data_IF_994521463532
#
_entry.id   IF_994521463532
#
_cell.length_a   1.000
_cell.length_b   1.000
_cell.length_c   1.000
_cell.angle_alpha   90.00
_cell.angle_beta   90.00
_cell.angle_gamma   90.00
#
_symmetry.space_group_name_H-M   'P 1'
#
loop_
_entity.id
_entity.type
_entity.pdbx_description
1 polymer ?
#
# COMPACT_ATOMS: atom_id res chain seq x y z
N UNK A 1 -34.71 -19.81 0.36
CA UNK A 1 -33.71 -19.40 0.15
C UNK A 1 -33.40 -18.51 -0.78
N UNK A 2 -33.04 -17.13 -0.45
CA UNK A 2 -32.98 -16.46 -1.95
C UNK A 2 -31.84 -16.54 -2.62
N UNK A 3 -31.21 -16.19 -3.80
CA UNK A 3 -30.30 -16.89 -4.64
C UNK A 3 -29.99 -15.77 -5.55
N UNK A 4 -28.68 -14.96 -5.57
CA UNK A 4 -27.96 -14.42 -6.23
C UNK A 4 -27.21 -14.87 -7.38
N UNK A 5 -27.50 -14.72 -8.78
CA UNK A 5 -26.29 -14.81 -9.82
C UNK A 5 -25.57 -13.92 -10.11
N UNK A 6 -24.38 -13.55 -10.57
CA UNK A 6 -23.20 -13.00 -10.94
C UNK A 6 -22.58 -13.61 -12.02
N UNK A 7 -22.89 -13.23 -13.11
CA UNK A 7 -21.92 -13.34 -14.15
C UNK A 7 -20.96 -12.67 -14.93
N UNK A 8 -20.13 -12.80 -15.31
CA UNK A 8 -18.50 -12.12 -15.20
C UNK A 8 -18.28 -12.16 -16.54
N UNK A 9 -18.59 -11.52 -17.70
CA UNK A 9 -18.02 -11.69 -19.39
C UNK A 9 -16.81 -11.30 -19.37
N UNK A 10 -15.99 -10.94 -20.19
CA UNK A 10 -14.58 -9.96 -20.56
C UNK A 10 -14.81 -9.10 -20.36
N UNK A 11 -15.40 -8.05 -20.38
CA UNK A 11 -15.48 -6.53 -19.46
C UNK A 11 -17.04 -6.42 -19.04
N UNK A 12 -17.95 -7.10 -18.63
CA UNK A 12 -19.29 -6.90 -18.61
C UNK A 12 -19.79 -7.59 -17.67
N UNK A 13 -20.70 -7.34 -16.49
CA UNK A 13 -21.32 -7.94 -15.60
C UNK A 13 -22.82 -7.40 -15.64
N UNK A 14 -23.38 -8.67 -14.72
CA UNK A 14 -24.80 -9.18 -14.89
C UNK A 14 -25.20 -9.86 -13.49
N UNK A 15 -26.42 -9.07 -13.11
CA UNK A 15 -27.01 -10.43 -11.86
C UNK A 15 -28.36 -10.78 -12.10
N UNK A 16 -28.29 -11.95 -12.45
CA UNK A 16 -30.04 -12.83 -12.72
C UNK A 16 -30.40 -12.11 -14.10
N UNK A 17 -29.14 -11.55 -14.90
CA UNK A 17 -29.62 -11.10 -16.87
C UNK A 17 -29.47 -9.55 -16.61
N UNK A 18 -30.01 -9.01 -15.61
CA UNK A 18 -29.75 -7.76 -15.55
C UNK A 18 -28.06 -7.01 -15.34
N UNK A 19 -28.18 -6.19 -16.22
CA UNK A 19 -26.70 -5.43 -16.82
C UNK A 19 -26.42 -4.25 -15.39
N UNK A 20 -25.27 -4.59 -15.08
CA UNK A 20 -24.70 -3.59 -13.94
C UNK A 20 -23.53 -2.73 -14.34
N UNK A 21 -23.61 -2.98 -15.40
CA UNK A 21 -22.15 -1.96 -15.84
C UNK A 21 -21.16 -2.88 -16.86
N UNK A 22 -20.00 -2.18 -17.54
CA UNK A 22 -18.90 -2.69 -17.42
C UNK A 22 -17.77 -2.38 -16.79
N UNK A 23 -16.90 -3.31 -16.43
CA UNK A 23 -15.74 -3.52 -15.40
C UNK A 23 -14.62 -2.99 -16.25
N UNK A 24 -14.32 -2.13 -15.88
CA UNK A 24 -12.84 -1.44 -16.08
C UNK A 24 -12.41 -0.44 -15.11
N UNK A 25 -11.08 -0.43 -15.66
CA UNK A 25 -9.94 0.62 -13.99
C UNK A 25 -10.62 1.15 -13.55
N UNK A 26 -11.12 2.30 -14.18
CA UNK A 26 -11.91 3.48 -13.75
C UNK A 26 -13.14 3.52 -12.89
N UNK A 27 -13.75 2.38 -12.94
CA UNK A 27 -15.03 2.12 -12.55
C UNK A 27 -15.34 1.44 -11.77
N UNK A 28 -14.35 0.90 -10.66
CA UNK A 28 -14.13 -0.67 -9.32
C UNK A 28 -15.45 -0.32 -8.61
N UNK A 29 -15.06 1.65 -7.98
CA UNK A 29 -15.99 1.97 -6.29
C UNK A 29 -17.47 2.13 -7.03
N UNK A 30 -18.15 1.84 -8.21
CA UNK A 30 -19.38 2.41 -8.68
C UNK A 30 -19.84 0.64 -8.46
N UNK A 31 -19.03 -0.09 -9.35
CA UNK A 31 -19.63 -1.51 -9.33
C UNK A 31 -19.51 -2.16 -7.86
N UNK A 32 -18.67 -1.80 -7.56
CA UNK A 32 -18.54 -2.38 -5.80
C UNK A 32 -20.26 -2.45 -4.99
N UNK A 33 -20.62 -0.83 -5.36
CA UNK A 33 -21.22 -0.19 -4.61
C UNK A 33 -22.53 -0.65 -4.84
N UNK A 34 -22.83 -0.98 -6.20
CA UNK A 34 -23.60 -2.03 -7.13
C UNK A 34 -24.25 -3.49 -7.08
N UNK A 35 -22.84 -3.72 -6.96
CA UNK A 35 -22.91 -5.46 -6.28
C UNK A 35 -23.18 -5.29 -5.04
N UNK A 36 -22.59 -4.40 -3.92
CA UNK A 36 -23.15 -4.52 -2.56
C UNK A 36 -24.70 -4.17 -2.67
N UNK A 37 -25.14 -3.01 -3.07
CA UNK A 37 -26.57 -3.39 -3.16
C UNK A 37 -26.82 -4.51 -3.85
N UNK A 38 -27.13 -5.01 -4.44
CA UNK A 38 -27.51 -6.32 -5.04
C UNK A 38 -27.68 -7.03 -3.77
N UNK A 39 -26.64 -7.38 -3.42
CA UNK A 39 -26.62 -7.96 -2.14
C UNK A 39 -27.21 -7.80 -0.84
N UNK A 40 -27.56 -6.81 -0.63
CA UNK A 40 -28.13 -6.21 0.44
C UNK A 40 -29.63 -6.97 0.45
N UNK A 41 -30.16 -7.16 -0.84
CA UNK A 41 -31.56 -7.83 -0.69
C UNK A 41 -31.48 -9.17 -0.73
N UNK A 42 -30.33 -10.23 -0.16
CA UNK A 42 -30.38 -11.54 0.34
C UNK A 42 -30.78 -11.27 1.98
N UNK A 43 -31.23 -11.99 2.52
CA UNK A 43 -31.38 -12.53 3.95
C UNK A 43 -30.21 -13.26 4.38
N UNK A 44 -30.30 -13.50 5.59
CA UNK A 44 -29.03 -14.24 6.37
C UNK A 44 -28.59 -15.54 5.71
N UNK A 45 -29.55 -16.21 5.71
CA UNK A 45 -29.21 -17.23 4.68
C UNK A 45 -29.04 -17.46 3.16
N UNK A 46 -28.84 -16.24 2.92
CA UNK A 46 -28.62 -16.48 1.43
C UNK A 46 -27.84 -16.73 0.62
N UNK A 47 -27.88 -17.42 -0.86
CA UNK A 47 -26.74 -17.85 -1.25
C UNK A 47 -26.24 -16.88 -2.75
N UNK A 48 -25.14 -16.57 -2.82
CA UNK A 48 -24.53 -16.18 -4.20
C UNK A 48 -23.40 -16.79 -4.86
N UNK A 49 -23.79 -16.80 -6.34
CA UNK A 49 -23.18 -17.46 -7.23
C UNK A 49 -22.36 -16.71 -8.07
N UNK A 50 -20.86 -16.59 -8.07
CA UNK A 50 -20.14 -15.85 -9.43
C UNK A 50 -19.97 -17.09 -10.38
N UNK A 51 -19.91 -16.54 -11.78
CA UNK A 51 -19.41 -17.51 -12.48
C UNK A 51 -18.85 -16.66 -13.62
N UNK A 52 -17.84 -17.08 -13.99
CA UNK A 52 -16.56 -16.96 -14.99
C UNK A 52 -17.28 -16.85 -16.24
N UNK A 53 -17.54 -16.13 -17.30
CA UNK A 53 -18.02 -16.42 -18.73
C UNK A 53 -16.58 -16.04 -18.77
N UNK A 54 -15.19 -15.53 -19.16
CA UNK A 54 -14.36 -15.57 -19.82
C UNK A 54 -13.38 -14.36 -19.38
N UNK A 55 -14.01 -14.03 -18.26
CA UNK A 55 -12.85 -13.03 -17.63
C UNK A 55 -11.51 -13.47 -16.82
N UNK A 56 -11.69 -14.53 -16.30
CA UNK A 56 -10.49 -14.89 -15.78
C UNK A 56 -9.42 -15.13 -17.40
N UNK A 57 -9.72 -15.78 -18.09
CA UNK A 57 -8.22 -15.81 -18.92
C UNK A 57 -8.39 -14.33 -19.98
N UNK A 58 -9.33 -13.47 -20.01
CA UNK A 58 -8.71 -11.83 -20.48
C UNK A 58 -8.09 -11.17 -19.60
N UNK A 59 -8.19 -11.57 -18.39
CA UNK A 59 -7.73 -10.18 -17.15
C UNK A 59 -7.82 -10.86 -16.20
N UNK A 60 -7.04 -12.14 -15.69
CA UNK A 60 -6.53 -12.95 -14.67
C UNK A 60 -6.45 -11.97 -13.37
N UNK A 61 -5.98 -11.21 -13.69
CA UNK A 61 -6.03 -9.92 -12.34
C UNK A 61 -7.25 -9.67 -11.63
N UNK A 62 -8.14 -9.43 -12.83
CA UNK A 62 -9.53 -8.71 -12.45
C UNK A 62 -10.19 -10.01 -11.90
N UNK A 63 -9.93 -10.70 -12.32
CA UNK A 63 -10.89 -12.16 -11.58
C UNK A 63 -10.66 -12.36 -10.20
N UNK A 64 -9.12 -12.52 -10.21
CA UNK A 64 -8.67 -12.71 -8.71
C UNK A 64 -9.34 -11.54 -7.60
N UNK A 65 -9.34 -10.40 -8.08
CA UNK A 65 -9.60 -9.32 -7.32
C UNK A 65 -11.19 -9.61 -7.00
N UNK A 66 -12.18 -9.81 -7.69
CA UNK A 66 -13.47 -9.74 -7.59
C UNK A 66 -13.80 -10.88 -6.58
N UNK A 67 -13.08 -12.24 -7.22
CA UNK A 67 -13.17 -13.67 -6.28
C UNK A 67 -12.51 -13.96 -5.24
N UNK A 68 -11.30 -13.32 -4.82
CA UNK A 68 -10.46 -13.55 -3.60
C UNK A 68 -10.31 -12.11 -2.74
N UNK A 69 -11.06 -10.98 -3.16
CA UNK A 69 -11.50 -10.03 -2.16
C UNK A 69 -12.72 -9.49 -1.76
N UNK A 70 -13.55 -9.80 -2.92
CA UNK A 70 -14.72 -8.83 -3.08
C UNK A 70 -15.61 -9.72 -2.76
N UNK A 71 -15.64 -11.31 -3.50
CA UNK A 71 -16.31 -12.26 -2.58
C UNK A 71 -16.20 -12.88 -1.05
N UNK A 72 -14.99 -13.00 -0.92
CA UNK A 72 -14.53 -12.50 0.25
C UNK A 72 -15.11 -12.07 1.85
N UNK A 73 -15.18 -10.66 1.22
CA UNK A 73 -16.14 -9.78 1.87
C UNK A 73 -17.24 -10.08 2.35
N UNK A 74 -18.29 -10.32 1.21
CA UNK A 74 -19.73 -10.81 1.05
C UNK A 74 -19.77 -12.10 1.94
N UNK A 75 -18.78 -12.84 1.91
CA UNK A 75 -18.92 -14.14 2.48
C UNK A 75 -19.06 -14.65 3.78
N UNK A 76 -19.02 -13.44 4.73
CA UNK A 76 -18.94 -13.23 5.92
C UNK A 76 -21.07 -13.35 6.28
N UNK A 77 -21.09 -12.76 5.74
CA UNK A 77 -23.10 -12.54 5.73
C UNK A 77 -23.81 -13.99 4.83
N UNK A 78 -23.21 -14.13 3.66
CA UNK A 78 -23.59 -15.37 2.98
C UNK A 78 -22.92 -16.41 2.44
N UNK A 79 -23.81 -17.21 1.52
CA UNK A 79 -22.65 -18.31 1.37
C UNK A 79 -22.50 -18.36 -0.05
N UNK A 80 -21.14 -18.34 -0.84
CA UNK A 80 -20.83 -17.79 -1.45
C UNK A 80 -19.87 -19.36 -2.47
N UNK A 81 -20.29 -19.36 -3.61
CA UNK A 81 -19.78 -20.70 -4.23
C UNK A 81 -19.65 -19.73 -6.04
N UNK A 82 -17.75 -20.25 -6.21
CA UNK A 82 -17.29 -20.07 -7.98
C UNK A 82 -17.62 -20.39 -8.70
N UNK A 83 -17.66 -20.31 -9.80
CA UNK A 83 -17.58 -21.96 -10.86
C UNK A 83 -16.44 -20.54 -11.46
N UNK A 84 -15.09 -21.51 -11.17
CA UNK A 84 -14.36 -21.65 -12.24
C UNK A 84 -14.04 -22.50 -13.42
N UNK A 85 -13.98 -21.87 -14.70
CA UNK A 85 -13.79 -22.87 -16.13
C UNK A 85 -15.57 -24.10 -16.00
N UNK A 86 -15.47 -25.34 -15.26
CA UNK A 86 -15.94 -26.27 -15.25
C UNK A 86 -16.35 -26.70 -13.67
N UNK A 87 -15.59 -26.06 -12.87
CA UNK A 87 -15.60 -27.04 -11.20
C UNK A 87 -16.49 -25.52 -10.48
N UNK A 88 -17.10 -26.04 -9.31
CA UNK A 88 -17.72 -25.55 -8.29
C UNK A 88 -16.66 -25.14 -6.81
N UNK A 89 -16.70 -24.46 -6.52
CA UNK A 89 -15.49 -23.72 -5.40
C UNK A 89 -16.66 -23.25 -4.21
N UNK A 90 -16.82 -23.88 -3.16
CA UNK A 90 -17.72 -22.94 -2.09
C UNK A 90 -16.35 -22.29 -1.11
N UNK A 91 -16.65 -20.71 -1.06
CA UNK A 91 -15.31 -20.01 -0.40
C UNK A 91 -15.74 -19.88 1.05
N UNK A 92 -16.81 -20.09 1.60
CA UNK A 92 -16.73 -20.59 3.35
C UNK A 92 -16.16 -21.49 4.04
N UNK A 93 -16.01 -22.80 3.14
CA UNK A 93 -15.18 -23.85 4.27
C UNK A 93 -14.07 -24.23 3.75
N UNK A 94 -13.42 -23.64 3.16
CA UNK A 94 -11.72 -23.76 2.93
C UNK A 94 -10.94 -22.67 3.45
N UNK A 95 -12.37 -21.38 4.48
CA UNK A 95 -11.05 -20.35 4.82
C UNK A 95 -11.16 -20.19 6.39
N UNK A 96 -9.77 -20.45 6.97
CA UNK A 96 -9.67 -19.89 8.42
C UNK A 96 -9.66 -18.68 8.58
N UNK A 97 -11.20 -18.71 9.45
CA UNK A 97 -11.44 -17.43 9.40
C UNK A 97 -11.00 -16.18 10.50
N UNK A 98 -9.43 -15.77 10.31
CA UNK A 98 -9.01 -14.39 10.86
C UNK A 98 -9.91 -13.09 10.80
N UNK A 99 -10.77 -12.92 11.81
CA UNK A 99 -12.05 -11.48 11.82
C UNK A 99 -10.81 -10.21 10.86
N UNK A 100 -11.03 -10.57 9.30
CA UNK A 100 -10.63 -9.43 8.71
C UNK A 100 -11.80 -8.30 8.44
N UNK A 101 -11.38 -7.18 9.58
CA UNK A 101 -12.15 -6.04 9.51
C UNK A 101 -11.19 -5.26 8.28
N UNK A 102 -11.89 -6.55 6.54
CA UNK A 102 -12.17 -4.87 6.10
C UNK A 102 -13.25 -3.96 6.46
N UNK A 103 -12.39 -2.90 7.11
CA UNK A 103 -13.06 -1.19 7.16
C UNK A 103 -13.64 -1.42 5.82
N UNK A 104 -14.94 -1.09 5.22
CA UNK A 104 -15.54 -0.84 4.46
C UNK A 104 -14.90 0.53 3.81
N UNK A 105 -15.33 1.73 2.90
CA UNK A 105 -15.60 2.45 2.76
C UNK A 105 -16.17 3.05 4.28
N UNK A 106 -15.81 2.72 4.94
CA UNK A 106 -15.85 3.71 6.36
C UNK A 106 -15.91 5.52 5.97
N UNK A 107 -16.62 5.79 6.02
CA UNK A 107 -16.62 7.12 5.60
C UNK A 107 -16.15 7.94 6.56
N UNK A 108 -14.95 7.42 6.97
CA UNK A 108 -14.17 7.90 8.09
C UNK A 108 -12.81 7.43 7.73
N UNK A 109 -12.27 6.89 6.59
CA UNK A 109 -10.94 7.18 6.24
C UNK A 109 -10.73 7.76 5.38
N UNK A 110 -10.76 9.41 5.38
CA UNK A 110 -11.08 10.59 4.69
C UNK A 110 -9.57 10.23 3.49
N UNK A 111 -10.06 9.77 2.25
CA UNK A 111 -9.46 10.61 1.22
C UNK A 111 -10.60 12.30 1.55
N UNK A 112 -10.41 13.04 2.81
CA UNK A 112 -10.34 14.12 2.49
C UNK A 112 -9.36 14.97 2.28
N UNK A 113 -9.23 15.80 1.24
CA UNK A 113 -8.54 16.56 1.63
C UNK A 113 -7.57 16.97 2.73
N UNK A 114 -6.52 16.64 2.59
CA UNK A 114 -5.47 16.76 3.52
C UNK A 114 -5.51 18.50 3.69
N UNK A 115 -5.74 18.96 4.71
CA UNK A 115 -5.68 20.77 4.81
C UNK A 115 -6.44 21.44 4.72
N UNK A 116 -6.86 22.58 5.86
CA UNK A 116 -7.93 23.74 5.27
C UNK A 116 -8.16 23.84 4.08
N UNK A 117 -7.36 23.22 3.06
CA UNK A 117 -6.91 23.57 1.29
C UNK A 117 -8.69 23.86 1.01
N UNK A 118 -9.17 24.72 0.96
CA UNK A 118 -10.32 25.06 0.43
C UNK A 118 -10.71 25.29 -1.30
N UNK A 119 -9.58 25.94 -1.88
CA UNK A 119 -9.18 26.58 -3.08
C UNK A 119 -7.54 26.07 -3.92
N UNK A 120 -7.46 25.92 -5.02
CA UNK A 120 -6.56 25.99 -5.93
C UNK A 120 -6.53 26.63 -7.20
N UNK A 121 -5.92 27.93 -7.26
CA UNK A 121 -5.83 28.43 -8.56
C UNK A 121 -4.60 28.17 -9.53
N UNK A 122 -4.82 28.34 -10.53
CA UNK A 122 -3.48 28.30 -11.37
C UNK A 122 -4.03 29.23 -13.08
N UNK A 123 -3.12 30.46 -12.95
CA UNK A 123 -3.28 31.42 -13.97
C UNK A 123 -4.77 32.26 -13.64
N UNK A 124 -5.11 32.12 -12.75
CA UNK A 124 -6.87 32.70 -12.50
C UNK A 124 -7.23 31.59 -12.44
N UNK A 125 -7.71 30.35 -12.96
CA UNK A 125 -8.39 29.82 -13.35
C UNK A 125 -8.79 28.52 -11.63
N UNK A 126 -9.93 28.61 -11.49
CA UNK A 126 -10.22 27.89 -10.37
C UNK A 126 -9.87 25.93 -10.94
N UNK A 127 -9.33 25.43 -10.00
CA UNK A 127 -9.08 24.50 -10.66
C UNK A 127 -9.99 23.15 -9.18
N UNK A 128 -10.71 22.74 -8.88
CA UNK A 128 -11.49 21.58 -8.31
C UNK A 128 -10.54 20.42 -8.29
N UNK A 129 -10.01 20.13 -6.92
CA UNK A 129 -9.67 19.13 -6.50
C UNK A 129 -10.63 17.77 -6.24
N UNK A 130 -11.37 17.57 -7.34
CA UNK A 130 -12.17 15.99 -7.22
C UNK A 130 -11.67 14.96 -7.87
N UNK A 131 -12.06 14.13 -7.81
CA UNK A 131 -11.39 13.08 -8.04
C UNK A 131 -10.74 12.73 -9.48
N UNK A 132 -11.66 13.44 -10.62
CA UNK A 132 -12.16 13.66 -11.90
C UNK A 132 -11.34 14.16 -12.45
N UNK A 133 -10.20 15.90 -11.99
CA UNK A 133 -9.76 16.13 -12.59
C UNK A 133 -7.97 16.24 -11.66
N UNK A 134 -7.42 15.47 -11.51
CA UNK A 134 -6.57 15.17 -10.87
C UNK A 134 -5.67 13.90 -12.27
N UNK A 135 -4.95 14.38 -12.79
CA UNK A 135 -4.03 13.61 -13.85
C UNK A 135 -3.60 12.46 -13.30
N UNK A 136 -2.79 12.69 -12.03
CA UNK A 136 -2.42 11.27 -11.59
C UNK A 136 -1.80 11.35 -9.81
N UNK A 137 -2.06 10.40 -8.77
CA UNK A 137 -1.92 10.49 -7.99
C UNK A 137 -0.46 9.63 -7.54
N UNK A 138 0.93 10.04 -6.94
CA UNK A 138 1.64 9.26 -6.65
C UNK A 138 1.43 9.35 -5.14
N UNK A 139 1.73 8.50 -4.62
CA UNK A 139 2.27 8.28 -2.86
C UNK A 139 3.86 7.58 -2.75
N UNK A 140 4.30 8.37 -2.16
CA UNK A 140 5.52 8.21 -1.64
C UNK A 140 5.68 7.96 -0.44
N UNK A 141 7.06 7.62 0.18
CA UNK A 141 7.12 7.72 1.61
C UNK A 141 8.75 8.02 1.36
N UNK A 142 8.99 8.97 2.21
CA UNK A 142 10.38 9.82 2.14
C UNK A 142 10.85 9.99 3.32
N UNK A 143 11.87 10.37 4.06
CA UNK A 143 12.44 11.30 5.19
C UNK A 143 11.37 11.01 6.44
N UNK A 144 10.70 10.14 6.40
CA UNK A 144 8.95 9.92 7.39
C UNK A 144 8.33 10.65 7.26
N UNK A 145 8.09 11.18 5.82
CA UNK A 145 6.74 11.72 5.37
C UNK A 145 6.24 10.83 4.26
N UNK A 146 4.64 11.10 4.49
CA UNK A 146 3.94 10.53 3.62
C UNK A 146 3.50 12.03 2.52
N UNK A 147 4.29 11.20 1.13
CA UNK A 147 4.24 12.09 0.40
C UNK A 147 3.00 12.21 -0.48
N UNK A 148 2.12 13.00 -1.07
CA UNK A 148 1.17 12.48 -1.69
C UNK A 148 1.84 13.66 -3.54
N UNK A 149 1.67 13.74 -4.45
CA UNK A 149 1.94 14.57 -5.67
C UNK A 149 0.26 13.95 -6.63
N UNK A 150 0.47 15.46 -7.00
CA UNK A 150 -1.31 15.66 -7.85
C UNK A 150 -0.25 16.47 -9.19
N UNK A 151 -0.83 16.17 -10.08
CA UNK A 151 -0.55 16.43 -11.47
C UNK A 151 -1.73 17.65 -11.34
N UNK A 152 -2.28 18.82 -11.37
CA UNK A 152 -2.95 19.57 -11.57
C UNK A 152 -2.78 19.99 -12.85
N UNK A 153 -1.99 20.47 -13.85
CA UNK A 153 -1.81 20.53 -15.45
C UNK A 153 -0.75 20.18 -15.47
N UNK A 154 -0.52 19.77 -17.01
CA UNK A 154 1.34 19.55 -17.83
C UNK A 154 2.34 20.69 -17.46
N UNK A 155 2.15 21.50 -16.52
CA UNK A 155 3.07 22.54 -15.89
C UNK A 155 3.09 22.78 -14.18
N UNK A 156 2.08 22.07 -14.21
CA UNK A 156 1.78 22.84 -12.25
C UNK A 156 1.61 21.60 -11.76
N UNK A 157 2.26 21.34 -10.53
CA UNK A 157 2.23 19.84 -9.72
C UNK A 157 1.92 21.10 -8.41
N UNK A 158 0.68 19.67 -7.80
CA UNK A 158 0.97 20.24 -5.80
C UNK A 158 1.64 18.96 -4.68
N UNK A 159 2.30 19.61 -4.30
CA UNK A 159 2.89 18.55 -3.44
C UNK A 159 2.61 18.38 -1.97
N UNK A 160 1.95 17.52 -1.24
CA UNK A 160 1.33 17.42 0.20
C UNK A 160 2.44 16.25 0.89
N UNK A 161 3.60 16.99 1.96
CA UNK A 161 4.05 16.21 3.10
C UNK A 161 3.43 16.23 4.42
N UNK A 162 2.59 14.81 4.74
CA UNK A 162 2.39 14.59 5.71
C UNK A 162 3.41 14.02 6.97
N UNK A 163 3.94 14.54 8.18
CA UNK A 163 4.55 14.64 9.14
C UNK A 163 3.84 13.60 9.96
N UNK A 164 4.36 12.72 10.76
CA UNK A 164 3.67 11.56 12.08
C UNK A 164 4.96 11.49 12.62
N UNK A 165 4.94 11.71 13.95
CA UNK A 165 5.70 10.80 14.52
C UNK A 165 5.44 9.51 15.06
N UNK A 166 6.28 9.17 15.21
CA UNK A 166 7.16 7.71 15.35
C UNK A 166 6.55 7.31 16.60
N UNK A 167 6.32 6.08 16.43
CA UNK A 167 5.17 5.27 17.85
C UNK A 167 4.42 5.70 18.43
N UNK A 168 4.17 6.78 18.19
CA UNK A 168 2.60 7.79 19.06
C UNK A 168 1.65 7.77 17.30
N UNK A 169 1.92 7.79 16.46
CA UNK A 169 1.65 8.35 15.41
C UNK A 169 0.51 9.40 15.08
N UNK A 170 1.15 10.47 15.90
CA UNK A 170 0.27 11.72 16.33
C UNK A 170 0.93 12.62 14.94
N UNK A 171 0.11 13.79 14.53
CA UNK A 171 0.44 14.61 13.32
C UNK A 171 0.81 15.29 13.64
N UNK A 172 2.31 15.58 13.08
CA UNK A 172 3.06 16.64 13.79
C UNK A 172 3.22 17.88 12.37
N UNK A 173 2.47 17.44 11.58
CA UNK A 173 2.34 18.82 10.58
C UNK A 173 2.55 18.48 9.04
N UNK A 174 2.48 19.44 8.13
CA UNK A 174 2.61 19.19 6.79
C UNK A 174 3.17 20.22 5.73
N UNK A 175 3.67 19.93 5.06
CA UNK A 175 3.97 20.96 4.41
C UNK A 175 3.28 20.49 2.75
N UNK A 176 3.17 21.49 2.11
CA UNK A 176 2.35 22.01 0.89
C UNK A 176 3.01 23.00 -0.18
N UNK A 177 3.80 22.37 -1.51
CA UNK A 177 3.91 22.63 -2.26
C UNK A 177 3.42 22.90 -3.89
N UNK A 178 3.48 23.86 -4.27
CA UNK A 178 2.83 24.39 -5.24
C UNK A 178 4.10 24.50 -6.69
N UNK A 179 4.44 23.86 -7.50
CA UNK A 179 5.30 24.64 -8.42
C UNK A 179 5.16 24.26 -9.86
N UNK A 180 5.23 25.06 -10.79
CA UNK A 180 4.91 25.41 -12.19
C UNK A 180 6.28 25.29 -13.02
N UNK A 181 6.56 24.84 -14.24
CA UNK A 181 7.91 24.80 -14.88
C UNK A 181 7.71 26.22 -15.65
N UNK A 182 6.45 26.90 -15.60
CA UNK A 182 6.82 28.62 -16.42
C UNK A 182 6.11 29.19 -15.57
N UNK A 183 6.70 30.87 -15.18
CA UNK A 183 5.82 31.33 -14.24
C UNK A 183 4.51 31.96 -14.35
N UNK A 184 3.48 31.26 -13.56
CA UNK A 184 2.21 31.44 -14.06
C UNK A 184 1.99 31.52 -12.44
N UNK A 185 0.78 32.82 -12.13
CA UNK A 185 0.12 33.13 -10.91
C UNK A 185 -0.57 31.85 -10.48
N UNK A 186 -0.08 31.44 -8.92
CA UNK A 186 -0.48 30.18 -8.31
C UNK A 186 -1.30 30.56 -7.10
N UNK A 187 -2.36 30.35 -6.79
CA UNK A 187 -3.31 30.81 -5.08
C UNK A 187 -3.45 29.58 -4.68
N UNK A 188 -3.10 29.19 -3.28
CA UNK A 188 -4.04 28.12 -2.72
C UNK A 188 -4.77 29.08 -1.58
N UNK A 189 -5.81 28.52 -0.85
CA UNK A 189 -6.82 29.08 0.14
C UNK A 189 -7.47 27.99 0.98
N UNK A 190 -6.50 28.30 1.71
CA UNK A 190 -7.03 27.58 3.68
C UNK A 190 -8.04 27.93 4.32
N UNK A 191 -8.94 27.50 4.56
CA UNK A 191 -10.06 28.07 5.28
C UNK A 191 -9.66 28.48 6.96
N UNK A 192 -9.75 29.28 7.51
CA UNK A 192 -9.74 30.06 8.68
C UNK A 192 -10.76 29.67 9.69
N UNK A 193 -11.54 28.67 9.39
CA UNK A 193 -11.95 28.06 10.79
C UNK A 193 -11.59 27.05 11.75
N UNK A 194 -10.12 26.32 10.72
CA UNK A 194 -9.64 25.25 11.65
C UNK A 194 -8.74 25.90 12.61
N UNK A 195 -9.29 26.85 13.76
CA UNK A 195 -8.21 28.09 14.64
C UNK A 195 -7.13 27.44 15.53
N UNK A 196 -6.44 26.35 14.63
CA UNK A 196 -5.32 25.29 15.62
C UNK A 196 -3.73 25.56 14.57
N UNK A 197 -3.46 25.95 13.24
CA UNK A 197 -2.29 25.42 13.21
C UNK A 197 -1.70 26.38 12.52
N UNK A 198 -0.81 27.12 12.68
CA UNK A 198 0.31 28.32 12.36
C UNK A 198 0.62 28.06 11.42
N UNK A 199 0.28 28.93 10.16
CA UNK A 199 0.99 28.30 8.99
C UNK A 199 1.96 29.35 8.37
N UNK A 200 3.32 29.13 8.05
CA UNK A 200 4.56 29.97 7.03
C UNK A 200 4.25 29.83 6.04
N UNK A 201 3.96 30.78 4.88
CA UNK A 201 4.70 30.55 3.90
C UNK A 201 5.33 31.38 3.07
N UNK A 202 5.91 31.76 1.82
CA UNK A 202 6.62 32.45 0.79
C UNK A 202 6.11 33.06 -0.20
N UNK A 203 4.60 32.46 0.05
CA UNK A 203 3.60 33.73 -1.09
C UNK A 203 3.14 35.29 -0.09
N UNK A 204 2.30 35.69 -0.97
CA UNK A 204 1.79 36.81 -0.61
C UNK A 204 0.73 36.78 0.11
N UNK A 205 0.02 37.03 1.56
CA UNK A 205 -0.80 36.74 1.83
C UNK A 205 -2.06 37.61 1.58
N UNK A 206 -2.91 37.16 1.53
CA UNK A 206 -4.52 37.99 1.43
C UNK A 206 -5.71 37.21 2.46
N UNK A 207 -5.92 38.19 2.98
CA UNK A 207 -7.35 37.36 4.10
C UNK A 207 -8.57 37.70 3.62
N UNK A 208 -9.19 37.12 3.29
CA UNK A 208 -10.91 37.38 2.28
C UNK A 208 -11.69 36.57 2.68
N UNK A 209 -13.00 37.35 3.86
CA UNK A 209 -13.72 36.47 4.96
C UNK A 209 -13.23 35.53 5.92
N UNK A 210 -13.43 34.16 5.67
CA UNK A 210 -13.18 33.09 6.39
C UNK A 210 -12.00 32.13 5.24
N UNK A 211 -11.24 32.58 4.90
CA UNK A 211 -10.64 32.27 4.00
C UNK A 211 -9.19 33.04 3.87
N UNK A 212 -7.85 32.75 4.30
CA UNK A 212 -6.20 32.84 3.90
C UNK A 212 -6.22 32.55 2.67
N UNK A 213 -5.77 33.14 1.26
CA UNK A 213 -5.00 33.09 0.19
C UNK A 213 -3.79 33.49 0.06
N UNK A 214 -2.87 32.20 -0.07
CA UNK A 214 -1.24 32.74 -0.35
C UNK A 214 -1.26 33.04 -2.17
N UNK A 215 -0.38 33.37 -2.86
CA UNK A 215 0.09 33.44 -4.03
C UNK A 215 1.15 33.62 -4.14
N UNK A 216 1.44 32.74 -5.24
CA UNK A 216 3.30 32.99 -5.78
C UNK A 216 2.96 33.16 -7.21
N UNK A 217 4.03 33.00 -8.39
CA UNK A 217 4.30 32.78 -9.57
C UNK A 217 5.41 31.78 -10.05
N UNK A 218 6.12 31.01 -9.42
CA UNK A 218 7.22 29.92 -9.75
C UNK A 218 6.90 28.73 -8.89
N UNK A 219 7.00 29.17 -7.24
CA UNK A 219 6.67 28.39 -6.18
C UNK A 219 6.06 28.66 -4.94
N UNK A 220 5.19 28.25 -4.98
CA UNK A 220 4.05 28.25 -3.53
C UNK A 220 4.80 27.42 -2.66
N UNK A 221 5.30 27.87 -1.38
CA UNK A 221 5.27 26.71 -0.38
C UNK A 221 4.34 27.19 1.20
N UNK A 222 3.91 25.90 1.64
CA UNK A 222 2.86 26.56 2.33
C UNK A 222 3.25 25.55 4.19
N UNK A 223 3.72 25.55 4.88
CA UNK A 223 4.56 24.99 6.30
C UNK A 223 3.91 25.37 7.37
N UNK A 224 3.00 24.03 8.10
CA UNK A 224 2.64 24.25 9.53
C UNK A 224 4.40 24.45 10.47
N UNK A 225 4.26 25.31 11.09
CA UNK A 225 5.14 25.63 12.18
C UNK A 225 5.54 24.15 12.94
N UNK A 226 4.70 23.67 13.69
CA UNK A 226 5.46 22.32 13.55
C UNK A 226 5.84 21.09 13.13
N UNK A 227 5.56 21.21 11.47
CA UNK A 227 6.05 20.64 10.37
C UNK A 227 7.72 20.47 10.77
N UNK A 228 7.89 22.14 10.68
CA UNK A 228 9.53 22.67 10.46
C UNK A 228 10.15 22.34 11.87
N UNK A 229 9.54 22.63 12.77
CA UNK A 229 10.15 22.33 14.05
C UNK A 229 10.75 20.92 14.10
N UNK A 230 9.67 20.14 13.79
CA UNK A 230 9.85 18.22 13.74
C UNK A 230 10.61 17.83 12.82
N UNK A 231 10.55 18.30 11.80
CA UNK A 231 11.63 17.84 10.48
C UNK A 231 12.44 16.92 10.95
N UNK A 232 13.45 17.74 11.17
CA UNK A 232 15.02 17.03 11.02
C UNK A 232 15.06 15.87 12.19
N UNK A 233 14.77 16.30 12.59
CA UNK A 233 14.41 15.13 14.13
C UNK A 233 13.85 13.97 13.74
N UNK A 234 12.97 13.79 12.95
CA UNK A 234 12.08 12.78 12.29
C UNK A 234 13.12 12.29 11.23
N UNK A 235 13.40 13.49 10.45
CA UNK A 235 14.35 12.66 9.37
C UNK A 235 15.51 11.73 9.81
N UNK A 236 16.55 12.23 11.21
CA UNK A 236 16.84 11.23 12.13
C UNK A 236 17.15 10.11 12.70
N UNK A 237 15.43 10.29 12.84
CA UNK A 237 15.21 8.62 12.94
C UNK A 237 14.57 7.71 11.89
N UNK A 238 14.15 8.51 10.78
CA UNK A 238 13.39 7.45 9.85
C UNK A 238 14.84 7.56 8.95
N UNK A 239 16.02 7.83 8.94
CA UNK A 239 17.12 7.76 8.37
C UNK A 239 18.28 6.65 8.71
N UNK A 240 17.75 6.35 10.17
CA UNK A 240 18.35 5.55 11.51
C UNK A 240 17.36 3.87 11.08
N UNK A 241 16.27 3.97 10.72
CA UNK A 241 15.21 2.77 10.34
C UNK A 241 15.77 2.60 8.95
N UNK A 242 15.47 3.36 8.47
CA UNK A 242 15.76 2.73 6.77
C UNK A 242 17.30 2.16 6.30
N UNK A 243 18.20 2.84 7.20
CA UNK A 243 19.57 2.28 6.80
C UNK A 243 19.31 0.17 7.90
N UNK A 244 18.61 0.34 8.40
CA UNK A 244 18.33 -1.29 8.88
C UNK A 244 17.28 -1.85 7.62
N UNK A 245 16.19 -1.18 7.55
CA UNK A 245 15.07 -2.03 6.64
C UNK A 245 14.92 -1.95 4.99
N UNK A 246 15.81 -0.82 4.34
CA UNK A 246 15.83 -0.64 2.85
C UNK A 246 16.33 -1.98 2.18
N UNK A 247 15.57 -1.65 1.26
CA UNK A 247 15.62 -3.13 0.16
C UNK A 247 16.17 -2.58 -1.00
N UNK A 248 17.33 -3.50 -1.92
CA UNK A 248 17.04 -2.99 -3.14
C UNK A 248 16.71 -3.73 -4.25
N UNK A 249 16.03 -2.88 -5.03
CA UNK A 249 14.59 -3.05 -5.80
C UNK A 249 15.46 -3.17 -7.29
N UNK A 250 15.05 -3.99 -8.06
CA UNK A 250 14.57 -3.77 -9.38
C UNK A 250 14.08 -2.65 -9.80
N UNK A 251 14.63 -2.33 -10.82
CA UNK A 251 13.89 -0.99 -11.77
C UNK A 251 12.30 -1.02 -11.83
N UNK A 252 11.52 -0.28 -11.75
CA UNK A 252 9.96 -0.61 -11.89
C UNK A 252 9.77 -1.46 -11.37
N UNK A 253 9.65 -1.96 -10.09
CA UNK A 253 9.13 -3.34 -9.54
C UNK A 253 8.09 -2.64 -8.31
N UNK A 254 7.08 -3.04 -8.64
CA UNK A 254 5.65 -2.51 -8.06
C UNK A 254 5.67 -3.10 -7.00
N UNK A 255 6.50 -4.08 -6.36
CA UNK A 255 6.61 -4.57 -4.45
C UNK A 255 6.85 -3.03 -4.02
N UNK A 256 8.07 -2.52 -4.34
CA UNK A 256 9.04 -1.56 -4.08
C UNK A 256 8.01 -0.80 -3.05
N UNK A 257 7.04 -0.13 -3.39
CA UNK A 257 6.13 1.12 -3.12
C UNK A 257 5.41 0.16 -1.93
N UNK A 258 4.52 -0.71 -2.44
CA UNK A 258 3.96 -1.73 -1.20
C UNK A 258 4.87 -1.66 0.23
N UNK A 259 5.98 -2.22 -0.19
CA UNK A 259 6.97 -2.30 1.59
C UNK A 259 7.41 -1.16 1.99
N UNK A 260 7.82 0.10 0.97
CA UNK A 260 8.28 1.25 1.85
C UNK A 260 7.03 1.64 3.07
N UNK A 261 5.68 1.88 1.71
CA UNK A 261 4.59 1.86 2.81
C UNK A 261 4.46 0.82 3.84
N UNK A 262 4.28 0.03 3.77
CA UNK A 262 4.28 -1.30 5.11
C UNK A 262 5.45 -0.88 6.40
N UNK A 263 6.74 -0.74 5.20
CA UNK A 263 7.65 -0.36 6.73
C UNK A 263 7.12 1.18 6.72
N UNK A 264 6.51 2.03 6.25
CA UNK A 264 6.15 3.09 7.33
C UNK A 264 5.20 3.19 7.80
N UNK A 265 4.38 2.14 7.57
CA UNK A 265 2.94 2.28 8.55
C UNK A 265 3.65 1.29 9.99
N UNK A 266 3.95 0.11 9.81
CA UNK A 266 4.57 -0.26 10.72
C UNK A 266 5.66 0.86 11.67
N UNK A 267 6.48 1.31 11.83
CA UNK A 267 7.35 1.92 12.49
C UNK A 267 6.90 3.10 13.10
N UNK A 268 5.02 3.71 12.13
CA UNK A 268 5.16 4.29 13.56
C UNK A 268 3.70 3.76 14.36
N UNK A 269 3.77 2.49 14.40
CA UNK A 269 3.34 1.59 15.76
C UNK A 269 4.06 1.04 16.57
N UNK A 270 5.61 0.94 15.92
CA UNK A 270 6.51 -0.37 16.52
C UNK A 270 7.66 0.21 17.01
N UNK A 271 8.27 0.05 17.70
CA UNK A 271 9.56 -0.14 17.77
C UNK A 271 10.50 -0.76 16.81
N UNK A 272 11.68 -0.61 16.68
CA UNK A 272 12.91 -1.36 15.72
C UNK A 272 12.72 -2.54 16.32
N UNK A 273 13.13 -2.54 17.75
CA UNK A 273 13.19 -4.51 17.50
C UNK A 273 12.17 -5.25 17.95
N UNK A 274 10.70 -4.73 18.04
CA UNK A 274 9.46 -5.38 17.63
C UNK A 274 9.39 -5.49 16.70
N UNK A 275 9.53 -4.72 15.19
CA UNK A 275 9.78 -5.32 14.00
C UNK A 275 10.63 -5.94 13.36
N UNK A 276 12.07 -6.35 14.16
CA UNK A 276 12.90 -7.02 14.09
C UNK A 276 12.23 -8.10 14.13
N UNK A 277 12.02 -8.65 15.65
CA UNK A 277 11.30 -9.52 15.93
C UNK A 277 9.76 -10.27 15.06
N UNK A 278 9.48 -9.18 14.56
CA UNK A 278 8.19 -9.66 13.58
C UNK A 278 8.84 -9.74 12.06
N UNK A 279 9.90 -9.68 11.64
CA UNK A 279 10.47 -9.96 10.61
C UNK A 279 10.98 -11.49 10.67
N UNK A 280 11.38 -11.84 12.03
CA UNK A 280 12.06 -13.54 12.15
C UNK A 280 11.02 -13.71 12.82
N UNK A 281 9.51 -13.55 13.06
CA UNK A 281 8.62 -14.41 13.42
C UNK A 281 8.74 -15.86 12.70
N UNK A 282 7.82 -16.87 12.84
CA UNK A 282 7.58 -18.03 11.72
C UNK A 282 6.66 -17.54 10.68
N UNK A 283 6.56 -17.31 9.64
CA UNK A 283 5.80 -16.82 8.91
C UNK A 283 4.21 -17.32 8.83
N UNK A 284 3.59 -16.45 9.32
CA UNK A 284 1.45 -16.58 8.65
C UNK A 284 1.56 -16.92 7.36
N UNK A 285 0.51 -18.28 6.97
CA UNK A 285 0.14 -18.47 5.67
C UNK A 285 -0.65 -17.01 5.38
N UNK A 286 -0.01 -16.16 4.34
CA UNK A 286 -1.02 -15.32 4.16
C UNK A 286 -1.70 -15.94 2.72
N UNK A 287 -2.60 -16.45 2.81
CA UNK A 287 -3.72 -16.34 1.86
C UNK A 287 -4.21 -14.88 1.14
N UNK A 288 -3.82 -14.45 0.23
CA UNK A 288 -4.08 -13.67 -0.35
C UNK A 288 -3.03 -12.61 -1.03
N UNK A 289 -3.79 -11.71 -1.77
CA UNK A 289 -3.29 -11.23 -2.64
C UNK A 289 -2.36 -9.76 -1.96
N UNK A 290 -1.25 -9.45 -1.81
CA UNK A 290 -0.76 -8.70 -0.96
C UNK A 290 -1.07 -7.14 -1.25
N UNK A 291 -1.40 -6.61 -3.10
CA UNK A 291 -2.35 -5.57 -3.25
C UNK A 291 -3.61 -4.94 -2.84
N UNK A 292 -3.78 -5.94 -2.24
CA UNK A 292 -5.59 -6.07 -1.70
C UNK A 292 -5.62 -6.46 -0.02
N UNK A 293 -4.54 -6.37 0.89
CA UNK A 293 -4.51 -5.75 2.01
C UNK A 293 -4.95 -4.45 2.33
N UNK A 294 -6.53 -4.31 3.10
CA UNK A 294 -6.56 -3.34 3.55
C UNK A 294 -5.86 -2.98 4.88
N UNK A 295 -4.79 -2.20 4.96
CA UNK A 295 -4.19 -1.78 6.17
C UNK A 295 -4.08 -1.84 7.57
N UNK A 296 -5.20 -2.23 7.97
CA UNK A 296 -6.23 -2.31 9.32
C UNK A 296 -6.12 -3.67 9.82
N UNK A 297 -5.22 -4.70 9.30
CA UNK A 297 -5.26 -6.54 10.02
C UNK A 297 -3.54 -6.62 10.88
N UNK A 298 -3.62 -7.39 11.65
CA UNK A 298 -2.67 -7.64 12.00
C UNK A 298 -1.51 -7.47 11.53
N UNK A 299 -0.38 -6.82 12.02
CA UNK A 299 0.80 -6.15 11.17
C UNK A 299 2.10 -7.64 10.77
N UNK A 300 1.51 -8.21 12.09
CA UNK A 300 2.57 -9.84 12.11
C UNK A 300 2.34 -10.82 10.58
N UNK A 301 1.12 -11.20 10.37
CA UNK A 301 0.82 -11.86 9.29
C UNK A 301 1.22 -11.09 7.73
N UNK A 302 1.01 -9.83 7.61
CA UNK A 302 1.02 -9.08 6.57
C UNK A 302 2.61 -9.28 6.42
N UNK A 303 3.48 -8.50 7.46
CA UNK A 303 5.08 -8.19 7.27
C UNK A 303 5.85 -9.83 7.28
N UNK A 304 4.99 -10.82 8.08
CA UNK A 304 5.77 -12.19 8.19
C UNK A 304 5.61 -12.90 6.81
N UNK A 305 4.64 -12.94 5.82
CA UNK A 305 4.12 -13.35 5.16
C UNK A 305 4.34 -12.61 3.76
N UNK A 306 4.97 -11.26 3.78
CA UNK A 306 5.57 -10.51 3.20
C UNK A 306 6.89 -10.64 2.60
N UNK A 307 7.75 -11.23 3.92
CA UNK A 307 8.61 -11.47 4.35
C UNK A 307 9.36 -13.13 3.41
N UNK A 308 8.11 -14.02 3.67
CA UNK A 308 8.59 -15.38 3.51
C UNK A 308 8.09 -14.79 1.89
N UNK A 309 7.42 -14.19 1.31
CA UNK A 309 7.18 -14.41 -0.61
C UNK A 309 8.68 -13.71 -0.79
N UNK A 310 9.27 -12.68 -0.23
CA UNK A 310 10.09 -11.80 -0.28
C UNK A 310 11.35 -12.76 -0.66
N UNK A 311 11.87 -13.79 0.43
CA UNK A 311 12.69 -14.36 0.27
C UNK A 311 13.06 -15.85 0.38
N UNK A 312 11.51 -16.50 0.79
CA UNK A 312 11.08 -18.08 0.90
C UNK A 312 11.48 -18.23 2.16
N UNK A 313 11.89 -17.74 3.70
CA UNK A 313 12.52 -17.78 4.66
C UNK A 313 11.94 -16.90 6.01
N UNK A 314 12.73 -16.64 7.30
CA UNK A 314 12.29 -16.54 8.08
C UNK A 314 14.22 -16.88 9.28
N UNK A 315 14.00 -16.16 10.17
CA UNK A 315 15.27 -16.90 11.18
C UNK A 315 14.65 -17.49 12.25
N UNK A 316 15.39 -18.73 12.83
CA UNK A 316 15.01 -19.27 13.68
C UNK A 316 16.57 -19.55 14.80
N UNK A 317 16.65 -19.13 15.91
CA UNK A 317 17.45 -18.77 16.59
C UNK A 317 18.97 -18.64 16.07
N UNK A 318 19.03 -17.66 15.22
CA UNK A 318 20.23 -17.10 14.91
C UNK A 318 20.54 -18.16 13.41
N UNK A 319 19.74 -18.66 13.19
CA UNK A 319 20.00 -19.22 11.77
C UNK A 319 18.63 -19.07 10.24
N UNK A 320 19.06 -18.93 9.74
CA UNK A 320 18.30 -18.31 8.35
C UNK A 320 17.71 -19.60 8.01
N UNK A 321 17.01 -19.71 7.93
CA UNK A 321 15.78 -21.01 7.12
C UNK A 321 14.99 -20.43 6.28
N UNK A 322 15.58 -20.97 5.11
CA UNK A 322 14.90 -20.89 3.56
C UNK A 322 14.14 -22.54 3.77
N UNK A 323 12.82 -22.28 4.04
CA UNK A 323 11.32 -23.39 3.43
C UNK A 323 10.75 -23.69 2.61
N UNK A 324 10.94 -22.20 1.57
CA UNK A 324 10.24 -21.87 0.37
C UNK A 324 10.54 -21.45 -0.46
N UNK A 325 10.39 -21.29 -2.07
CA UNK A 325 11.06 -20.86 -3.11
C UNK A 325 10.10 -19.69 -3.11
N UNK A 326 11.09 -18.15 -2.87
CA UNK A 326 10.66 -17.03 -3.00
C UNK A 326 9.23 -16.88 -4.26
N UNK A 327 8.65 -16.22 -3.85
CA UNK A 327 7.41 -16.11 -4.32
C UNK A 327 6.79 -14.86 -4.95
N UNK A 328 7.77 -14.16 -5.09
CA UNK A 328 7.54 -12.59 -5.61
C UNK A 328 8.17 -12.83 -7.02
N UNK A 329 7.88 -12.88 -8.06
CA UNK A 329 8.48 -12.36 -9.15
C UNK A 329 9.71 -11.70 -9.17
N UNK A 330 10.87 -12.28 -9.46
CA UNK A 330 11.92 -11.55 -10.26
C UNK A 330 12.29 -10.92 -11.48
N UNK A 331 12.40 -9.69 -11.90
CA UNK A 331 12.36 -9.35 -13.28
C UNK A 331 14.13 -9.06 -13.25
N UNK A 332 15.15 -9.41 -12.36
CA UNK A 332 16.38 -9.62 -12.56
C UNK A 332 16.95 -9.67 -11.52
N UNK A 333 17.23 -8.96 -10.55
CA UNK A 333 18.14 -9.10 -9.22
C UNK A 333 17.49 -8.25 -8.07
N UNK A 334 17.26 -8.81 -7.11
CA UNK A 334 17.31 -8.40 -5.83
C UNK A 334 18.24 -8.51 -4.64
N UNK A 335 18.56 -7.10 -3.82
CA UNK A 335 19.75 -7.13 -2.89
C UNK A 335 19.13 -7.12 -1.77
N UNK A 336 19.17 -7.41 -0.69
CA UNK A 336 18.33 -6.79 0.80
C UNK A 336 19.48 -6.82 1.55
N UNK A 337 19.99 -6.23 2.56
CA UNK A 337 20.65 -6.65 3.58
C UNK A 337 20.20 -6.18 4.93
N UNK A 338 20.10 -7.31 5.87
CA UNK A 338 19.55 -7.78 6.83
C UNK A 338 20.20 -7.60 8.17
N UNK A 339 19.92 -7.08 9.33
CA UNK A 339 20.30 -6.50 10.44
C UNK A 339 19.63 -7.33 11.77
N UNK A 340 20.61 -8.18 12.13
CA UNK A 340 20.19 -9.09 12.91
C UNK A 340 21.43 -8.89 14.49
N UNK A 341 21.16 -8.28 15.27
CA UNK A 341 22.32 -8.58 16.88
C UNK A 341 23.67 -8.26 16.39
N UNK A 342 23.83 -7.15 16.25
CA UNK A 342 25.69 -6.59 16.03
C UNK A 342 26.21 -7.63 15.08
N UNK A 343 25.37 -8.16 14.02
CA UNK A 343 25.85 -9.23 12.64
C UNK A 343 24.48 -8.32 11.74
N UNK A 344 25.33 -8.19 10.66
CA UNK A 344 24.81 -7.94 9.45
C UNK A 344 24.58 -9.29 8.07
N UNK A 345 23.73 -9.12 7.51
CA UNK A 345 24.31 -9.94 6.21
C UNK A 345 23.08 -9.68 5.02
N UNK A 346 24.09 -10.13 3.90
CA UNK A 346 23.49 -9.69 2.54
C UNK A 346 22.98 -10.78 1.80
N UNK A 347 21.34 -10.42 1.25
CA UNK A 347 21.09 -11.83 0.60
C UNK A 347 20.60 -11.43 -0.96
N UNK A 348 21.61 -12.27 -1.72
CA UNK A 348 20.95 -11.35 -3.25
C UNK A 348 20.13 -12.86 -3.97
N UNK A 349 19.19 -12.00 -4.80
CA UNK A 349 18.50 -13.45 -5.22
C UNK A 349 17.88 -12.68 -6.63
N UNK A 350 18.39 -13.73 -7.74
CA UNK A 350 18.13 -13.60 -8.68
C UNK A 350 17.13 -14.79 -9.28
N UNK A 351 16.41 -15.08 -10.55
CA UNK A 351 15.61 -16.20 -11.08
C UNK A 351 16.35 -17.28 -10.75
N UNK A 352 17.57 -17.69 -10.78
CA UNK A 352 18.25 -18.66 -10.85
C UNK A 352 19.56 -19.22 -9.56
N UNK A 353 19.20 -18.28 -8.72
CA UNK A 353 20.21 -18.45 -7.07
C UNK A 353 19.92 -17.79 -6.47
N UNK A 354 20.28 -18.71 -4.99
CA UNK A 354 19.89 -17.21 -3.85
C UNK A 354 21.31 -17.40 -3.28
N UNK A 355 22.35 -15.99 -3.00
CA UNK A 355 23.21 -16.53 -2.38
C UNK A 355 23.03 -15.67 -0.93
N UNK A 356 23.74 -15.69 0.28
CA UNK A 356 24.04 -15.04 1.41
C UNK A 356 25.61 -14.46 1.18
N UNK A 357 25.54 -13.14 1.77
CA UNK A 357 26.92 -13.06 2.56
C UNK A 357 26.88 -12.05 3.77
N UNK A 358 27.16 -12.72 5.06
CA UNK A 358 26.62 -12.35 6.10
C UNK A 358 28.59 -11.87 6.81
N UNK A 359 27.96 -10.99 7.32
CA UNK A 359 29.02 -10.37 8.25
C UNK A 359 30.13 -10.62 9.49
N UNK A 360 29.44 -11.63 9.84
CA UNK A 360 30.06 -13.10 10.65
C UNK A 360 29.54 -14.33 10.37
N UNK A 361 30.59 -15.48 10.68
CA UNK A 361 29.47 -16.44 10.21
C UNK A 361 28.33 -16.90 10.36
N UNK A 362 27.51 -17.27 9.15
CA UNK A 362 26.04 -17.64 9.77
C UNK A 362 25.77 -19.33 9.16
N UNK A 363 24.57 -19.43 10.08
CA UNK A 363 24.33 -21.03 9.12
C UNK A 363 22.80 -20.66 8.42
N UNK A 364 22.93 -21.24 7.47
CA UNK A 364 21.65 -21.62 6.78
C UNK A 364 21.09 -22.59 6.40
N UNK A 365 19.66 -22.87 6.70
CA UNK A 365 19.50 -24.27 6.70
C UNK A 365 18.20 -23.92 5.24
N UNK A 366 18.65 -24.93 4.50
CA UNK A 366 17.84 -24.52 3.09
C UNK A 366 17.30 -26.13 2.83
N UNK A 367 15.94 -26.53 2.35
CA UNK A 367 16.02 -28.08 1.75
C UNK A 367 16.33 -29.01 2.94
N UNK A 368 16.07 -29.11 4.05
CA UNK A 368 16.84 -29.65 5.11
C UNK A 368 18.75 -30.01 5.41
N UNK A 369 19.29 -29.27 4.41
CA UNK A 369 20.50 -29.09 4.58
C UNK A 369 21.22 -27.70 5.46
N UNK A 370 22.08 -28.24 6.08
CA UNK A 370 22.40 -26.58 7.07
C UNK A 370 23.94 -26.51 6.02
N UNK A 371 23.97 -25.07 5.66
CA UNK A 371 25.16 -24.62 4.84
C UNK A 371 25.82 -23.46 5.90
N UNK A 372 26.95 -23.55 5.81
CA UNK A 372 27.88 -22.52 6.72
C UNK A 372 28.21 -21.45 5.53
N UNK A 373 27.85 -20.28 5.97
CA UNK A 373 28.25 -19.46 4.83
C UNK A 373 29.44 -18.55 5.69
N UNK A 374 30.82 -18.92 5.04
CA UNK A 374 31.72 -17.84 6.18
C UNK A 374 31.57 -16.51 5.78
N UNK A 375 32.12 -15.81 6.73
CA UNK A 375 32.54 -14.12 7.29
C UNK A 375 32.75 -13.62 5.63
N UNK A 376 32.07 -12.50 5.32
CA UNK A 376 32.17 -11.68 3.93
C UNK A 376 32.13 -12.54 2.94
N UNK A 377 32.26 -13.59 2.57
CA UNK A 377 32.08 -14.43 1.36
C UNK A 377 30.79 -14.68 0.48
N UNK A 378 30.53 -14.96 -0.55
CA UNK A 378 29.05 -14.85 -1.45
C UNK A 378 29.03 -16.56 -1.31
N UNK A 379 28.05 -17.13 0.09
CA UNK A 379 27.86 -18.30 -0.57
C UNK A 379 26.43 -18.84 -1.03
N UNK A 380 26.93 -19.84 -2.47
CA UNK A 380 25.04 -20.13 -2.79
C UNK A 380 24.68 -20.74 -2.05
N UNK A 381 22.85 -20.63 -1.14
CA UNK A 381 22.34 -21.76 -0.46
C UNK A 381 21.66 -22.44 -1.53
N UNK A 382 21.40 -21.67 -2.89
CA UNK A 382 19.84 -22.58 -3.98
C UNK A 382 20.43 -22.00 -4.94
N UNK A 383 20.26 -22.93 -6.11
CA UNK A 383 20.08 -22.70 -7.67
C UNK A 383 19.43 -23.28 -8.16
N UNK A 384 18.56 -22.83 -9.16
CA UNK A 384 17.98 -23.28 -10.37
C UNK A 384 18.64 -24.43 -10.93
N UNK A 385 18.53 -25.56 -11.50
CA UNK A 385 19.42 -26.10 -12.29
C UNK A 385 18.60 -26.39 -13.44
#
# INVERSE_FOLDING_TARGET
MKKIVFCFKATVIYSNNHFLGHWTDANYQKIYDKLTLACETLDANGYIQIIDEGLAENNQTKWTILTQLWAYHWAKSWRVAIKQATQWLEINDSAQWCERRCYGLNDKMDARIPIPLVKIAVNQQDMTVDEQSIWSISEEYLYGCQLMTYVLTNHCQLTILKLRSVGTQQWLGQRITMTTNQATPMALALSNQVEQVDWTSNGQLRQIGQQTFYVSHDRLVLETRLFKEELEQQRGLWHHYWQLFAIAWEKDYRWARLYQRLMYEIYLRKSIQEIQDLLWAPPLDVTGDFACLAWQCDWQPVLTGFWRQLIGGHMIDGQLVIVDWPQLPLLGKRELTIHLDQQKFKIRLTEWQMAVQPSKPLSVVSQQRQILCPRQCWTVIWQNG
#
